data_IF_902785846915
#
_entry.id   IF_902785846915
#
_cell.length_a   1.000
_cell.length_b   1.000
_cell.length_c   1.000
_cell.angle_alpha   90.00
_cell.angle_beta   90.00
_cell.angle_gamma   90.00
#
_symmetry.space_group_name_H-M   'P 1'
#
loop_
_entity.id
_entity.type
_entity.pdbx_description
1 polymer ?
#
# COMPACT_ATOMS: atom_id res chain seq x y z
N UNK A 1 2.40 9.76 -9.24
CA UNK A 1 3.45 9.06 -8.79
C UNK A 1 5.03 9.03 -9.22
N UNK A 2 4.92 9.66 -10.53
CA UNK A 2 6.18 9.67 -11.26
C UNK A 2 6.98 11.06 -11.37
N UNK A 3 6.21 12.08 -11.47
CA UNK A 3 7.09 13.68 -11.36
C UNK A 3 6.56 14.30 -9.69
N UNK A 4 6.70 13.52 -9.23
CA UNK A 4 6.11 14.06 -7.72
C UNK A 4 8.16 14.56 -7.23
N UNK A 5 8.01 15.64 -7.05
CA UNK A 5 9.28 16.49 -6.11
C UNK A 5 9.52 16.11 -4.50
N UNK A 6 10.84 16.21 -4.11
CA UNK A 6 11.14 16.29 -2.48
C UNK A 6 9.98 17.30 -1.31
N UNK A 7 9.79 18.56 -2.23
CA UNK A 7 9.34 19.76 -2.01
C UNK A 7 7.73 19.64 -1.87
N UNK A 8 7.13 18.83 -2.86
CA UNK A 8 5.72 18.47 -2.89
C UNK A 8 5.13 17.57 -1.69
N UNK A 9 6.11 16.34 -1.60
CA UNK A 9 6.63 15.85 -0.03
C UNK A 9 6.71 16.28 1.54
N UNK A 10 7.24 17.30 1.22
CA UNK A 10 6.93 18.15 2.37
C UNK A 10 5.66 18.92 2.28
N UNK A 11 5.51 19.71 1.49
CA UNK A 11 3.91 20.26 1.78
C UNK A 11 3.21 19.26 2.24
N UNK A 12 3.03 18.32 1.65
CA UNK A 12 1.78 17.43 1.81
C UNK A 12 2.57 16.74 3.60
N UNK A 13 3.62 16.63 4.01
CA UNK A 13 3.80 16.63 5.50
C UNK A 13 3.60 17.86 6.45
N UNK A 14 3.75 18.65 6.02
CA UNK A 14 3.31 20.24 7.00
C UNK A 14 1.99 20.04 6.92
N UNK A 15 0.96 19.69 5.53
CA UNK A 15 -0.24 19.39 5.36
C UNK A 15 -1.06 18.77 6.31
N UNK A 16 -0.49 17.95 6.71
CA UNK A 16 -0.76 16.68 7.41
C UNK A 16 -0.33 16.58 8.98
N UNK A 17 0.02 17.71 9.78
CA UNK A 17 1.08 17.82 10.85
C UNK A 17 2.13 16.81 11.15
N UNK A 18 2.82 16.15 10.14
CA UNK A 18 3.83 15.51 10.00
C UNK A 18 5.22 16.00 9.87
N UNK A 19 6.49 15.55 10.94
CA UNK A 19 7.18 16.22 11.01
C UNK A 19 8.56 16.10 9.91
N UNK A 20 8.66 17.17 9.35
CA UNK A 20 9.96 16.57 8.29
C UNK A 20 11.05 15.73 8.65
N UNK A 21 11.05 14.46 7.66
CA UNK A 21 12.26 13.58 8.62
C UNK A 21 11.96 12.72 8.65
N UNK A 22 10.50 13.02 9.44
CA UNK A 22 9.34 11.40 9.54
C UNK A 22 9.25 10.53 8.92
N UNK A 23 9.55 9.21 8.65
CA UNK A 23 9.27 8.38 8.19
C UNK A 23 7.54 7.88 8.23
N UNK A 24 7.03 7.23 6.69
CA UNK A 24 5.67 7.19 7.11
C UNK A 24 5.02 5.95 7.06
N UNK A 25 4.95 4.72 7.51
CA UNK A 25 3.85 3.65 7.02
C UNK A 25 2.81 4.00 7.03
N UNK A 26 2.04 3.05 6.08
CA UNK A 26 0.70 3.16 5.34
C UNK A 26 0.11 1.58 5.79
N UNK A 27 -1.03 1.92 7.07
CA UNK A 27 -2.05 0.17 7.12
C UNK A 27 -3.12 0.65 5.88
N UNK A 28 -3.41 -0.31 5.33
CA UNK A 28 -4.49 0.31 4.13
C UNK A 28 -5.16 -1.03 4.14
N UNK A 29 -5.85 -1.87 5.13
CA UNK A 29 -6.61 -3.10 4.82
C UNK A 29 -7.74 -3.30 4.07
N UNK A 30 -7.86 -4.03 3.35
CA UNK A 30 -9.46 -4.09 2.56
C UNK A 30 -10.62 -4.61 3.82
N UNK A 31 -12.03 -3.61 3.35
CA UNK A 31 -13.05 -3.76 3.56
C UNK A 31 -13.05 -5.32 4.02
N UNK A 32 -14.40 -5.93 4.79
CA UNK A 32 -14.76 -7.06 4.89
C UNK A 32 -16.12 -6.77 4.96
N UNK A 33 -16.92 -7.75 4.92
CA UNK A 33 -18.47 -7.72 3.75
C UNK A 33 -19.20 -8.02 5.11
N UNK A 34 -18.74 -9.12 5.98
CA UNK A 34 -18.97 -9.66 7.51
C UNK A 34 -19.23 -8.87 8.32
N UNK A 35 -18.75 -7.60 8.19
CA UNK A 35 -17.95 -7.13 9.38
C UNK A 35 -17.65 -7.47 10.45
N UNK A 36 -16.86 -8.57 10.31
CA UNK A 36 -15.64 -8.97 11.15
C UNK A 36 -14.24 -8.21 10.72
N UNK A 37 -14.30 -7.04 12.29
CA UNK A 37 -13.28 -6.43 12.34
C UNK A 37 -11.89 -7.18 13.41
N UNK A 38 -12.01 -8.84 13.73
CA UNK A 38 -10.81 -9.33 14.21
C UNK A 38 -9.43 -9.20 13.43
N UNK A 39 -9.40 -9.14 12.11
CA UNK A 39 -7.95 -9.04 11.46
C UNK A 39 -7.75 -7.81 11.62
N UNK A 40 -8.04 -6.91 11.84
CA UNK A 40 -7.85 -5.79 12.09
C UNK A 40 -7.37 -4.80 13.65
N UNK A 41 -8.37 -6.02 14.66
CA UNK A 41 -7.41 -6.41 15.59
C UNK A 41 -6.25 -6.47 16.64
N UNK A 42 -5.82 -7.27 15.03
CA UNK A 42 -4.78 -8.45 15.22
C UNK A 42 -3.65 -7.63 14.58
N UNK A 43 -3.68 -6.47 14.23
CA UNK A 43 -2.18 -5.41 13.91
C UNK A 43 -2.53 -4.39 14.69
N UNK A 44 -1.15 -4.67 15.62
CA UNK A 44 -1.14 -3.71 16.56
C UNK A 44 0.01 -2.28 15.87
N UNK A 45 -0.59 -1.18 15.70
CA UNK A 45 -0.15 -0.38 14.61
C UNK A 45 1.53 0.23 15.82
N UNK A 46 1.23 0.18 17.08
CA UNK A 46 2.21 1.20 18.25
C UNK A 46 3.51 0.23 17.89
N UNK A 47 3.14 -1.65 17.80
CA UNK A 47 4.33 -2.25 18.07
C UNK A 47 5.23 -2.45 16.81
N UNK A 48 4.57 -2.47 15.21
CA UNK A 48 4.97 -2.06 14.63
C UNK A 48 5.55 -0.59 14.14
N UNK A 49 5.48 0.26 14.25
CA UNK A 49 5.71 1.58 14.56
C UNK A 49 7.54 1.19 14.99
N UNK A 50 7.29 0.41 16.41
CA UNK A 50 8.69 0.28 16.95
C UNK A 50 9.81 -0.53 16.60
N UNK A 51 8.92 -2.00 15.52
CA UNK A 51 10.04 -2.57 15.25
C UNK A 51 10.43 -2.09 13.65
N UNK A 52 9.81 -1.09 12.93
CA UNK A 52 10.56 0.01 12.32
C UNK A 52 11.37 0.85 12.45
N UNK A 53 11.35 1.45 13.71
CA UNK A 53 12.53 2.20 14.42
C UNK A 53 13.51 1.14 15.04
N UNK A 54 13.03 0.43 15.49
CA UNK A 54 14.34 -0.54 15.28
C UNK A 54 15.32 -1.11 14.65
N UNK A 55 14.53 -1.37 13.31
CA UNK A 55 14.86 -1.29 12.40
C UNK A 55 15.97 -0.82 11.50
N UNK A 56 15.69 0.59 11.14
CA UNK A 56 15.67 1.63 10.70
C UNK A 56 17.01 2.47 11.37
N UNK A 57 16.35 3.04 12.70
CA UNK A 57 16.98 3.89 13.60
C UNK A 57 16.39 5.11 13.49
N UNK A 58 15.32 5.44 12.53
CA UNK A 58 14.60 6.45 12.15
C UNK A 58 13.34 6.95 12.97
N UNK A 59 12.93 7.91 12.73
CA UNK A 59 11.85 8.54 13.60
C UNK A 59 10.74 7.91 12.30
N UNK A 60 9.66 7.12 12.78
CA UNK A 60 8.42 6.42 11.98
C UNK A 60 7.27 6.54 12.77
N UNK A 61 5.89 7.35 11.80
CA UNK A 61 4.83 7.12 12.09
C UNK A 61 3.81 6.35 11.15
N UNK A 62 3.23 5.71 12.06
CA UNK A 62 1.80 5.23 10.87
C UNK A 62 0.87 5.40 10.96
N UNK A 63 -0.09 5.71 9.74
CA UNK A 63 -1.28 5.76 9.72
C UNK A 63 -1.96 4.72 9.14
N UNK A 64 -3.19 4.82 10.11
CA UNK A 64 -3.96 3.95 9.16
C UNK A 64 -5.13 3.76 8.48
N UNK A 65 -5.35 3.72 7.49
CA UNK A 65 -6.85 3.90 6.95
C UNK A 65 -7.69 3.03 6.37
N UNK A 66 -8.50 3.00 7.02
CA UNK A 66 -9.68 2.14 6.84
C UNK A 66 -10.73 2.37 5.73
N UNK A 67 -11.35 1.30 5.22
CA UNK A 67 -12.07 1.71 4.33
C UNK A 67 -13.40 2.52 4.64
N UNK A 68 -13.66 3.27 3.59
CA UNK A 68 -15.11 4.28 4.53
C UNK A 68 -15.99 3.54 5.44
N UNK A 69 -16.39 2.27 4.75
CA UNK A 69 -17.44 1.38 5.23
C UNK A 69 -17.50 0.85 6.63
N UNK A 70 -15.86 1.25 7.11
CA UNK A 70 -15.61 1.03 8.91
C UNK A 70 -14.68 1.94 8.97
N UNK A 71 -14.92 2.80 8.25
CA UNK A 71 -13.96 4.53 8.85
C UNK A 71 -14.86 5.07 10.10
N UNK A 72 -16.05 4.39 10.61
CA UNK A 72 -16.68 4.96 11.79
C UNK A 72 -16.73 4.43 13.29
N UNK A 73 -15.79 3.23 13.38
CA UNK A 73 -15.33 2.23 13.65
C UNK A 73 -13.91 3.02 14.75
N UNK A 74 -14.07 4.19 15.09
CA UNK A 74 -12.61 4.32 15.25
C UNK A 74 -11.85 4.26 16.84
N UNK A 75 -12.90 2.95 17.58
CA UNK A 75 -12.13 2.51 18.65
C UNK A 75 -11.43 1.24 18.22
N UNK A 76 -11.16 0.88 16.81
CA UNK A 76 -10.56 -0.79 16.34
C UNK A 76 -8.59 -0.11 17.27
N UNK A 77 -8.48 1.45 16.92
CA UNK A 77 -7.05 1.65 17.08
C UNK A 77 -6.95 2.56 17.67
N UNK A 78 -5.87 2.62 18.51
CA UNK A 78 -5.51 4.05 19.84
C UNK A 78 -4.61 4.78 19.15
N UNK A 79 -5.50 6.16 18.74
CA UNK A 79 -4.61 7.22 17.97
C UNK A 79 -3.62 7.99 18.77
N UNK A 80 -2.80 8.22 18.51
CA UNK A 80 -1.80 9.34 19.15
C UNK A 80 -0.93 10.14 18.07
N UNK A 81 0.32 10.64 18.41
CA UNK A 81 1.00 11.74 17.74
C UNK A 81 2.07 10.49 16.97
N UNK A 82 2.16 9.39 17.18
CA UNK A 82 2.61 8.43 16.51
C UNK A 82 2.12 7.36 15.37
N UNK A 83 0.72 7.70 15.86
CA UNK A 83 -0.41 6.50 15.35
C UNK A 83 -1.66 7.40 15.05
N UNK A 84 -1.69 8.09 13.31
CA UNK A 84 -2.74 8.53 13.15
C UNK A 84 -3.68 7.92 12.02
N UNK A 85 -4.87 9.01 12.38
CA UNK A 85 -6.03 8.59 11.70
C UNK A 85 -6.20 9.26 10.17
N UNK A 86 -5.49 8.31 9.15
CA UNK A 86 -5.85 8.54 7.86
C UNK A 86 -6.93 8.30 7.14
N UNK A 87 -8.13 7.76 7.58
CA UNK A 87 -9.61 7.46 7.09
C UNK A 87 -10.25 8.43 6.55
N UNK A 88 -9.97 9.58 7.50
CA UNK A 88 -10.92 10.62 7.81
C UNK A 88 -9.87 12.13 7.41
N UNK A 89 -10.70 12.96 6.47
CA UNK A 89 -9.54 14.58 6.65
C UNK A 89 -8.27 14.25 5.20
N UNK A 90 -7.91 12.85 5.23
CA UNK A 90 -6.53 12.60 4.07
C UNK A 90 -7.41 12.18 2.89
N UNK A 91 -7.35 12.80 1.61
CA UNK A 91 -6.99 11.91 0.59
C UNK A 91 -5.95 10.91 0.54
N UNK A 92 -6.73 9.98 -0.67
CA UNK A 92 -6.01 8.59 -0.72
C UNK A 92 -4.67 8.58 -1.46
N UNK A 93 -4.62 9.25 -2.50
CA UNK A 93 -3.60 9.33 -3.13
C UNK A 93 -2.60 10.31 -2.62
N UNK A 94 -2.90 11.38 -1.86
CA UNK A 94 -2.11 11.86 -1.35
C UNK A 94 -0.78 11.53 0.39
N UNK A 95 -1.87 10.63 0.74
CA UNK A 95 -1.31 9.24 1.70
C UNK A 95 -0.86 8.31 0.91
N UNK A 96 -0.83 7.49 0.44
CA UNK A 96 -0.40 6.70 -0.86
C UNK A 96 1.09 7.79 -0.99
N UNK A 97 1.64 9.01 -1.39
CA UNK A 97 2.75 9.59 -1.84
C UNK A 97 3.57 9.93 -0.72
N UNK A 98 3.06 10.16 0.42
CA UNK A 98 3.48 10.19 1.72
C UNK A 98 4.31 8.63 2.10
N UNK A 99 3.76 7.89 2.38
CA UNK A 99 3.93 6.49 2.98
C UNK A 99 5.30 6.08 2.00
N UNK A 100 6.18 5.80 3.02
CA UNK A 100 7.74 5.42 2.73
C UNK A 100 6.97 3.53 2.43
N UNK A 101 6.37 3.14 3.37
CA UNK A 101 6.01 1.81 3.16
C UNK A 101 4.20 1.30 3.34
N UNK A 102 4.34 0.29 3.21
CA UNK A 102 2.80 0.05 3.09
C UNK A 102 2.55 -1.48 4.14
N UNK A 103 1.89 -1.49 4.39
CA UNK A 103 0.90 -2.99 5.05
C UNK A 103 -0.44 -2.37 4.51
N UNK A 104 -0.79 -4.22 3.85
CA UNK A 104 -2.20 -4.25 3.47
C UNK A 104 -2.27 -5.51 3.13
N UNK A 105 -3.39 -5.90 2.48
CA UNK A 105 -3.86 -7.52 2.78
C UNK A 105 -3.77 -7.46 1.04
N UNK A 106 -5.45 -7.66 0.68
CA UNK A 106 -6.06 -8.20 -0.21
C UNK A 106 -6.40 -6.96 -1.42
N UNK A 107 -6.09 -6.27 -0.87
CA UNK A 107 -6.16 -4.69 -1.97
C UNK A 107 -5.13 -4.66 -2.91
N UNK A 108 -5.65 -4.04 -4.31
CA UNK A 108 -5.14 -3.77 -5.03
C UNK A 108 -3.79 -2.67 -5.01
N UNK A 109 -4.09 -1.39 -3.67
CA UNK A 109 -3.40 -0.58 -3.52
C UNK A 109 -1.80 -0.91 -3.65
N UNK A 110 -1.62 -2.32 -3.19
CA UNK A 110 -0.06 -2.84 -3.35
C UNK A 110 0.26 -2.48 -4.59
N UNK A 111 -0.67 -2.71 -5.79
CA UNK A 111 0.72 -2.26 -6.95
C UNK A 111 0.60 -0.70 -6.88
N UNK A 112 -0.13 0.07 -6.47
CA UNK A 112 0.20 1.76 -6.53
C UNK A 112 1.95 1.86 -6.06
N UNK A 113 2.16 0.58 -4.79
CA UNK A 113 3.13 1.46 -4.12
C UNK A 113 4.26 0.19 -4.89
N UNK A 114 4.31 -0.57 -5.18
CA UNK A 114 5.28 -1.27 -6.19
C UNK A 114 5.79 -0.61 -7.22
N UNK A 115 4.45 -0.28 -8.12
CA UNK A 115 5.23 1.01 -8.82
C UNK A 115 6.10 2.28 -8.36
N UNK A 116 5.67 2.68 -7.71
CA UNK A 116 6.92 3.59 -6.94
C UNK A 116 8.04 3.15 -6.33
N UNK A 117 8.00 1.59 -6.30
CA UNK A 117 9.51 0.56 -5.55
C UNK A 117 9.69 0.73 -4.44
N UNK A 118 8.40 0.83 -3.61
CA UNK A 118 8.39 1.32 -2.18
C UNK A 118 8.00 -0.13 -1.65
N UNK A 119 8.19 -0.36 -0.48
CA UNK A 119 7.89 -1.74 0.25
C UNK A 119 6.72 -1.84 0.55
N UNK A 120 6.35 -2.51 -0.08
CA UNK A 120 5.06 -3.27 0.31
C UNK A 120 4.74 -5.18 1.34
N UNK A 121 4.33 -4.96 2.28
CA UNK A 121 3.61 -5.70 3.52
C UNK A 121 2.76 -6.57 3.17
N UNK A 122 1.98 -7.76 3.28
CA UNK A 122 0.65 -8.17 3.22
C UNK A 122 1.03 -8.91 4.79
N UNK A 123 -0.66 -8.14 5.08
CA UNK A 123 -0.85 -8.83 6.30
C UNK A 123 -1.84 -9.66 6.77
N UNK A 124 -2.29 -10.75 6.37
CA UNK A 124 -3.22 -11.34 5.85
C UNK A 124 -3.83 -12.27 7.29
N UNK A 125 -4.12 -12.24 8.20
CA UNK A 125 -4.27 -13.14 9.64
C UNK A 125 -5.81 -14.15 8.78
N UNK A 126 -6.40 -13.85 7.99
CA UNK A 126 -7.41 -13.64 7.95
C UNK A 126 -7.91 -14.85 6.90
N UNK A 127 -6.68 -14.89 5.84
CA UNK A 127 -6.48 -15.41 4.17
C UNK A 127 -7.41 -16.51 4.18
N UNK A 128 -7.70 -17.06 4.83
CA UNK A 128 -8.58 -18.82 4.49
C UNK A 128 -9.83 -18.24 4.41
N UNK A 129 -10.00 -17.46 5.17
CA UNK A 129 -11.67 -16.93 5.66
C UNK A 129 -12.04 -16.23 4.12
N UNK A 130 -11.06 -15.38 3.93
CA UNK A 130 -11.19 -14.24 2.78
C UNK A 130 -11.44 -14.79 1.70
N UNK A 131 -10.27 -15.93 1.42
CA UNK A 131 -10.40 -16.67 0.22
C UNK A 131 -11.63 -17.22 -0.14
N UNK A 132 -12.30 -18.06 1.17
CA UNK A 132 -13.63 -18.40 1.33
C UNK A 132 -14.56 -17.72 0.05
N UNK A 133 -14.87 -16.61 1.30
CA UNK A 133 -16.08 -15.65 1.15
C UNK A 133 -15.95 -14.80 -0.09
N UNK A 134 -14.38 -14.53 -0.80
CA UNK A 134 -14.63 -13.34 -2.24
C UNK A 134 -13.55 -14.13 -3.03
N UNK A 135 -13.09 -15.29 -2.97
CA UNK A 135 -12.05 -15.66 -3.68
C UNK A 135 -11.08 -15.00 -3.41
N UNK A 136 -10.01 -15.51 -4.21
CA UNK A 136 -8.44 -14.36 -4.61
C UNK A 136 -8.09 -15.12 -5.74
N UNK A 137 -7.68 -13.93 -6.64
CA UNK A 137 -7.02 -14.00 -8.38
C UNK A 137 -5.60 -15.26 -8.15
N UNK A 138 -5.27 -15.74 -8.72
CA UNK A 138 -4.54 -17.29 -9.05
C UNK A 138 -2.98 -15.97 -8.63
N UNK A 139 -2.70 -15.29 -9.24
CA UNK A 139 -1.71 -13.93 -8.95
C UNK A 139 -1.73 -13.47 -7.70
N UNK A 140 -2.37 -13.69 -6.74
CA UNK A 140 -2.05 -13.05 -5.55
C UNK A 140 -0.99 -14.23 -4.44
N UNK A 141 -0.70 -15.41 -5.15
CA UNK A 141 -0.04 -16.57 -4.69
C UNK A 141 1.23 -16.21 -5.30
N UNK A 142 1.18 -15.82 -7.11
CA UNK A 142 2.49 -15.42 -7.07
C UNK A 142 2.65 -13.88 -6.84
N UNK A 143 2.22 -13.27 -5.69
CA UNK A 143 3.07 -11.73 -5.26
C UNK A 143 4.53 -11.79 -4.68
N UNK A 144 5.39 -11.05 -5.18
CA UNK A 144 6.83 -10.95 -4.42
C UNK A 144 6.80 -10.03 -3.24
N UNK A 145 5.39 -9.80 -2.88
CA UNK A 145 5.49 -8.86 -0.88
C UNK A 145 5.54 -9.97 -0.10
N UNK A 146 5.91 -9.53 1.00
CA UNK A 146 6.20 -10.96 2.59
C UNK A 146 4.98 -11.14 2.56
N UNK A 147 3.95 -12.44 3.23
CA UNK A 147 3.08 -12.59 3.46
C UNK A 147 3.29 -12.89 5.02
N UNK A 148 2.65 -11.60 5.85
CA UNK A 148 2.49 -12.43 7.28
C UNK A 148 1.58 -12.99 7.83
N UNK A 149 0.98 -13.91 8.61
CA UNK A 149 0.09 -14.25 8.83
C UNK A 149 -0.22 -13.47 10.61
N UNK A 150 0.72 -13.40 11.16
CA UNK A 150 0.40 -12.98 12.44
C UNK A 150 1.18 -11.46 12.55
N UNK A 151 1.34 -10.45 13.88
CA UNK A 151 2.16 -9.57 14.10
C UNK A 151 3.34 -9.99 14.54
N UNK A 152 4.05 -10.89 14.53
CA UNK A 152 4.87 -11.87 14.98
C UNK A 152 5.82 -11.90 13.95
N UNK A 153 4.96 -12.78 12.64
CA UNK A 153 6.15 -12.95 11.13
C UNK A 153 5.94 -11.07 10.60
N UNK A 154 4.94 -10.39 10.91
CA UNK A 154 4.91 -9.01 10.36
C UNK A 154 6.28 -8.11 10.90
N UNK A 155 6.52 -8.45 12.01
CA UNK A 155 8.06 -8.06 12.91
C UNK A 155 8.97 -8.56 11.96
N UNK A 156 9.14 -10.19 12.08
CA UNK A 156 10.44 -10.66 11.43
C UNK A 156 10.25 -10.30 10.19
N UNK A 157 9.64 -10.02 9.05
CA UNK A 157 9.42 -9.70 7.86
C UNK A 157 10.40 -8.43 7.97
N UNK A 158 9.81 -7.68 9.08
CA UNK A 158 10.18 -5.95 8.44
C UNK A 158 12.17 -6.21 9.20
N UNK A 159 12.12 -6.74 9.88
CA UNK A 159 13.79 -6.89 10.58
C UNK A 159 14.37 -7.33 10.13
N UNK A 160 14.61 -8.64 8.83
CA UNK A 160 15.04 -9.27 8.05
C UNK A 160 14.56 -8.36 6.76
N UNK A 161 14.44 -7.48 6.20
CA UNK A 161 13.94 -6.81 4.96
C UNK A 161 15.49 -6.50 4.50
N UNK A 162 15.46 -7.27 3.26
CA UNK A 162 16.35 -5.97 2.54
C UNK A 162 15.92 -6.30 1.28
N UNK A 163 16.62 -4.44 0.80
CA UNK A 163 15.91 -3.29 0.09
C UNK A 163 16.62 -4.07 -1.17
N UNK A 164 17.65 -4.45 -1.66
CA UNK A 164 17.80 -4.58 -3.19
C UNK A 164 17.11 -6.10 -3.78
N UNK A 165 17.04 -7.64 -2.58
CA UNK A 165 16.64 -8.59 -2.71
C UNK A 165 14.96 -8.28 -2.85
N UNK A 166 14.15 -7.46 -2.68
CA UNK A 166 12.85 -7.41 -2.70
C UNK A 166 12.79 -6.56 -3.85
N UNK A 167 13.34 -5.56 -4.23
CA UNK A 167 13.69 -4.52 -5.36
C UNK A 167 13.96 -5.64 -6.92
N UNK A 168 14.78 -7.11 -6.80
CA UNK A 168 14.82 -7.69 -7.38
C UNK A 168 13.85 -8.75 -8.08
N UNK A 169 12.90 -9.29 -6.88
CA UNK A 169 11.78 -10.06 -7.00
C UNK A 169 10.55 -9.65 -7.39
N UNK A 170 10.33 -7.94 -7.36
CA UNK A 170 9.51 -6.85 -7.94
C UNK A 170 9.70 -6.42 -9.08
N UNK A 171 10.96 -6.32 -9.36
CA UNK A 171 11.21 -6.34 -11.01
C UNK A 171 10.75 -7.42 -11.65
N UNK A 172 11.42 -9.01 -11.17
CA UNK A 172 10.81 -9.87 -12.07
C UNK A 172 9.78 -10.10 -12.44
N UNK A 173 8.96 -9.92 -10.99
CA UNK A 173 7.29 -9.94 -10.85
C UNK A 173 6.34 -8.96 -12.05
N UNK A 174 6.85 -7.85 -11.78
CA UNK A 174 6.64 -6.91 -12.55
C UNK A 174 6.71 -7.17 -14.53
N UNK A 175 8.18 -7.68 -14.47
CA UNK A 175 8.09 -8.23 -16.32
C UNK A 175 7.15 -9.52 -16.78
N UNK A 176 7.46 -10.35 -15.24
CA UNK A 176 7.24 -11.47 -15.98
C UNK A 176 5.55 -11.97 -15.75
N UNK A 177 5.02 -11.58 -14.46
CA UNK A 177 3.76 -11.84 -13.86
C UNK A 177 2.48 -10.76 -14.14
N UNK A 178 2.90 -9.73 -13.86
CA UNK A 178 1.90 -8.47 -14.40
C UNK A 178 1.85 -7.91 -15.08
N UNK A 179 2.96 -7.65 -16.16
CA UNK A 179 3.41 -7.32 -17.79
C UNK A 179 3.08 -5.47 -17.42
N UNK A 180 3.36 -4.94 -16.46
CA UNK A 180 3.05 -3.28 -16.50
C UNK A 180 4.01 -2.40 -17.25
N UNK A 181 3.32 -1.39 -17.89
CA UNK A 181 3.30 -0.77 -18.99
C UNK A 181 3.16 0.49 -17.96
N UNK A 182 3.18 0.66 -16.86
CA UNK A 182 3.42 2.08 -16.04
C UNK A 182 4.34 2.71 -16.44
N UNK A 183 4.34 3.96 -17.06
CA UNK A 183 5.63 4.81 -17.37
C UNK A 183 4.92 6.40 -16.79
N UNK A 184 3.81 6.61 -16.61
CA UNK A 184 3.32 7.80 -16.28
C UNK A 184 2.59 8.79 -17.45
N UNK A 185 2.57 7.50 -18.86
CA UNK A 185 1.60 7.90 -19.93
C UNK A 185 0.41 7.17 -20.57
N UNK A 186 -0.11 6.62 -19.24
CA UNK A 186 -1.00 6.00 -19.81
C UNK A 186 -2.21 6.48 -20.04
N UNK A 187 -2.93 7.80 -19.62
CA UNK A 187 -3.66 8.53 -20.00
C UNK A 187 -3.30 9.01 -21.26
N UNK A 188 -2.45 9.57 -21.70
CA UNK A 188 -1.52 10.27 -23.51
C UNK A 188 -2.20 8.60 -24.12
N UNK A 189 -1.37 7.60 -23.76
CA UNK A 189 -1.92 6.42 -24.69
C UNK A 189 -3.11 6.24 -25.01
N UNK A 190 -4.25 6.30 -24.27
CA UNK A 190 -5.42 5.81 -24.28
C UNK A 190 -5.94 6.80 -24.73
N UNK A 191 -5.66 8.11 -24.72
CA UNK A 191 -6.32 9.60 -25.76
C UNK A 191 -6.02 9.54 -27.49
N UNK A 192 -4.56 9.48 -27.34
CA UNK A 192 -4.28 8.82 -28.88
C UNK A 192 -5.19 7.92 -29.38
N UNK A 193 -5.35 6.58 -28.73
CA UNK A 193 -6.04 5.69 -29.03
C UNK A 193 -7.30 5.87 -29.42
N UNK A 194 -8.01 6.42 -28.25
CA UNK A 194 -9.42 7.15 -28.60
C UNK A 194 -9.32 7.91 -29.94
N UNK A 195 -8.67 9.12 -30.15
CA UNK A 195 -8.43 9.63 -31.39
C UNK A 195 -8.53 9.17 -32.63
N UNK A 196 -7.51 7.86 -32.84
CA UNK A 196 -7.24 6.97 -33.98
C UNK A 196 -8.70 6.45 -34.28
N UNK A 197 -9.24 6.25 -33.27
CA UNK A 197 -10.90 5.72 -33.50
C UNK A 197 -11.72 6.60 -34.09
N UNK A 198 -11.57 7.39 -33.74
CA UNK A 198 -12.69 8.75 -34.13
C UNK A 198 -12.56 8.96 -35.33
N UNK A 199 -11.00 9.18 -35.72
CA UNK A 199 -10.42 9.73 -36.88
C UNK A 199 -10.34 8.77 -38.10
N UNK A 200 -10.96 7.83 -37.75
CA UNK A 200 -10.98 5.75 -38.30
C UNK A 200 -9.50 5.45 -38.79
N UNK A 201 -8.70 6.30 -38.00
CA UNK A 201 -7.22 5.89 -38.44
C UNK A 201 -6.30 4.83 -37.74
N UNK A 202 -7.52 3.64 -36.67
CA UNK A 202 -7.37 2.63 -35.98
C UNK A 202 -6.98 1.56 -36.40
N UNK A 203 -5.98 0.80 -36.72
CA UNK A 203 -5.83 -0.53 -37.04
C UNK A 203 -5.68 -1.22 -36.04
N UNK A 204 -6.45 -2.47 -36.11
CA UNK A 204 -6.10 -3.59 -35.08
C UNK A 204 -4.79 -4.30 -35.32
N UNK A 205 -4.33 -4.54 -34.07
CA UNK A 205 -2.85 -5.43 -34.71
C UNK A 205 -3.66 -6.91 -34.10
N UNK A 206 -3.98 -7.01 -35.22
CA UNK A 206 -4.22 -8.88 -34.99
C UNK A 206 -3.35 -9.58 -34.17
#
# INVERSE_FOLDING_TARGET
>A
FFSQTEDEIKELKMKYGIPVGTKVAVYAPTFRDNRNTSAYKEFDAHRFRDCLVRKTGKQWMVIVRLHPNVAFQDSLFRYDDTVLNGSQGMDGQELFLLGDLLVTDFSSVMMDFAIMKKPVFLFTPDLDEYRKDRGLRPLFDTLPFPRCMSQEALDSAVLSYDKSSYLENLHHFMETSYKNYSDGHASERVAERIKQVIDGTFTSKA
#
